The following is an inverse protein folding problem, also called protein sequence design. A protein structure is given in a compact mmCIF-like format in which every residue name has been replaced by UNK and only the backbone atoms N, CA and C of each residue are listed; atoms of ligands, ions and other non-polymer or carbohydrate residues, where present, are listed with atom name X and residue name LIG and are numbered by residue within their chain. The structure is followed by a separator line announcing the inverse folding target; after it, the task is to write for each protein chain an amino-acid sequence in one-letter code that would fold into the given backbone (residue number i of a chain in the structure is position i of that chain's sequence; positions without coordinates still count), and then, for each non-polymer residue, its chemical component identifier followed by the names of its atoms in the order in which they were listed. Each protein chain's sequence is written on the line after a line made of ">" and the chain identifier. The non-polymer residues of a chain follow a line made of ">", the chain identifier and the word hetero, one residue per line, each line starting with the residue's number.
data_IF_529138803902
#
_entry.id   IF_529138803902
#
_cell.length_a   1.000
_cell.length_b   1.000
_cell.length_c   1.000
_cell.angle_alpha   90.00
_cell.angle_beta   90.00
_cell.angle_gamma   90.00
#
_symmetry.space_group_name_H-M   'P 1'
#
loop_
_entity.id
_entity.type
_entity.pdbx_description
1 polymer ?
#
# COMPACT_ATOMS: atom_id res chain seq x y z
N UNK A 1 -25.85 20.66 0.27
CA UNK A 1 -24.61 19.93 0.85
C UNK A 1 -24.63 18.40 0.80
N UNK A 2 -23.89 17.70 -0.03
CA UNK A 2 -24.14 16.14 -0.23
C UNK A 2 -23.05 15.72 1.01
N UNK A 3 -23.47 15.03 1.77
CA UNK A 3 -22.47 14.39 2.74
C UNK A 3 -22.21 13.06 1.60
N UNK A 4 -21.04 13.13 1.19
CA UNK A 4 -20.02 12.18 0.81
C UNK A 4 -19.76 11.53 1.52
N UNK A 5 -20.17 9.95 1.61
CA UNK A 5 -19.91 8.99 1.93
C UNK A 5 -18.69 8.61 2.20
N UNK A 6 -17.58 8.70 3.13
CA UNK A 6 -16.37 8.40 2.90
C UNK A 6 -16.46 7.09 2.51
N UNK A 7 -15.72 7.07 1.34
CA UNK A 7 -15.30 5.54 1.29
C UNK A 7 -14.27 5.07 1.31
N UNK A 8 -13.88 3.97 2.26
CA UNK A 8 -12.94 3.18 2.69
C UNK A 8 -12.36 2.23 1.47
N UNK A 9 -11.44 1.66 1.57
CA UNK A 9 -10.67 0.81 1.45
C UNK A 9 -10.92 -0.71 1.55
N UNK A 10 -12.35 -1.12 1.70
CA UNK A 10 -12.68 -2.51 1.92
C UNK A 10 -12.88 -3.63 0.71
N UNK A 11 -12.37 -4.76 1.71
CA UNK A 11 -12.59 -5.84 0.64
C UNK A 11 -12.21 -5.63 -0.74
N UNK A 12 -13.68 -5.69 -1.96
CA UNK A 12 -13.08 -6.04 -3.40
C UNK A 12 -12.44 -4.45 -3.86
N UNK A 13 -12.54 -3.34 -3.18
CA UNK A 13 -11.69 -2.40 -2.96
C UNK A 13 -10.37 -2.28 -3.38
N UNK A 14 -9.71 -3.13 -1.97
CA UNK A 14 -8.56 -3.16 -1.69
C UNK A 14 -7.80 -4.38 -2.65
N UNK A 15 -8.91 -5.14 -3.20
CA UNK A 15 -8.32 -6.50 -4.38
C UNK A 15 -7.97 -5.44 -6.16
N UNK A 16 -9.15 -4.65 -6.15
CA UNK A 16 -9.02 -3.46 -7.26
C UNK A 16 -7.56 -2.84 -7.25
N UNK A 17 -7.40 -2.38 -6.11
CA UNK A 17 -6.02 -1.24 -5.88
C UNK A 17 -5.17 -2.32 -5.99
N UNK A 18 -4.31 -3.32 -5.19
CA UNK A 18 -3.85 -4.57 -5.71
C UNK A 18 -3.55 -4.64 -7.08
N UNK A 19 -4.41 -4.83 -7.63
CA UNK A 19 -3.88 -5.57 -9.50
C UNK A 19 -3.71 -4.45 -9.78
N UNK A 20 -4.38 -3.12 -9.52
CA UNK A 20 -4.13 -1.73 -10.29
C UNK A 20 -2.28 -1.58 -9.95
N UNK A 21 -2.07 -1.37 -8.55
CA UNK A 21 -0.82 -1.09 -8.30
C UNK A 21 0.23 -2.07 -9.05
N UNK A 22 0.33 -3.52 -9.34
CA UNK A 22 0.74 -4.70 -10.29
C UNK A 22 0.74 -3.97 -11.55
N UNK A 23 -0.06 -3.59 -12.15
CA UNK A 23 -0.39 -3.24 -13.74
C UNK A 23 0.92 -1.85 -13.53
N UNK A 24 0.90 -0.74 -12.79
CA UNK A 24 2.05 0.58 -12.76
C UNK A 24 3.01 -0.01 -12.52
N UNK A 25 3.31 -0.94 -11.55
CA UNK A 25 4.71 -1.17 -11.26
C UNK A 25 5.83 -1.66 -12.21
N UNK A 26 4.56 -3.03 -12.98
CA UNK A 26 5.63 -3.64 -14.22
C UNK A 26 5.43 -2.55 -15.27
N UNK A 27 4.76 -1.81 -15.57
CA UNK A 27 4.85 -0.22 -16.53
C UNK A 27 6.63 0.40 -15.80
N UNK A 28 6.60 0.32 -14.73
CA UNK A 28 7.94 1.12 -14.89
C UNK A 28 8.94 0.00 -14.79
N UNK A 29 8.70 -0.92 -15.20
CA UNK A 29 10.27 -1.99 -15.69
C UNK A 29 10.61 -2.63 -14.23
N UNK A 30 9.58 -2.56 -12.82
CA UNK A 30 9.67 -3.48 -11.64
C UNK A 30 8.92 -4.53 -12.06
N UNK A 31 9.39 -5.58 -11.35
CA UNK A 31 8.52 -6.96 -10.77
C UNK A 31 8.23 -7.12 -8.66
N UNK A 32 7.28 -6.72 -8.84
CA UNK A 32 6.52 -7.10 -7.87
C UNK A 32 5.41 -8.08 -7.59
N UNK A 33 5.79 -9.39 -7.17
CA UNK A 33 4.87 -10.25 -6.98
C UNK A 33 3.12 -9.83 -6.26
N UNK A 34 2.19 -9.83 -6.91
CA UNK A 34 1.02 -9.54 -6.68
C UNK A 34 0.35 -10.12 -5.21
N UNK A 35 0.97 -11.05 -4.43
CA UNK A 35 0.35 -11.63 -3.29
C UNK A 35 1.30 -10.70 -2.09
N UNK A 36 2.86 -10.23 -2.69
CA UNK A 36 3.36 -9.01 -2.01
C UNK A 36 3.25 -7.35 -1.59
N UNK A 37 2.47 -6.87 -2.76
CA UNK A 37 1.94 -5.90 -2.93
C UNK A 37 0.36 -5.95 -1.95
N UNK A 38 -0.21 -7.36 -1.89
CA UNK A 38 -1.46 -7.63 -0.83
C UNK A 38 -0.76 -7.77 0.12
N UNK A 39 0.18 -8.56 0.59
CA UNK A 39 0.53 -8.60 1.70
C UNK A 39 1.58 -6.59 2.51
N UNK A 40 1.87 -6.13 1.53
CA UNK A 40 2.30 -4.90 1.85
C UNK A 40 1.19 -3.87 2.43
N UNK A 41 -0.56 -4.00 1.40
CA UNK A 41 -1.09 -3.23 1.80
C UNK A 41 -1.92 -3.76 2.96
N UNK A 42 -2.18 -4.83 3.05
CA UNK A 42 -2.11 -5.67 4.62
C UNK A 42 -1.88 -5.10 5.48
N UNK A 43 -0.39 -5.02 5.88
CA UNK A 43 0.43 -5.23 6.78
C UNK A 43 0.50 -3.22 7.00
N UNK A 44 0.29 -2.58 6.40
CA UNK A 44 0.29 -1.21 6.53
C UNK A 44 -1.23 -0.79 7.22
N UNK A 45 -2.25 -1.78 7.22
CA UNK A 45 -3.32 -1.22 7.79
C UNK A 45 -3.54 -2.07 8.69
N UNK A 46 -2.77 -3.19 9.34
CA UNK A 46 -2.42 -3.76 10.40
C UNK A 46 -1.72 -2.74 11.59
N UNK A 47 -0.65 -1.86 10.99
CA UNK A 47 0.10 -1.68 11.94
C UNK A 47 -0.63 -0.09 12.12
N UNK A 48 -1.66 0.54 11.66
CA UNK A 48 -2.51 1.54 11.83
C UNK A 48 -1.56 3.12 11.85
N UNK A 49 -0.62 2.97 10.89
CA UNK A 49 0.21 4.24 10.39
C UNK A 49 -0.18 4.92 9.55
N UNK A 50 -1.89 4.95 8.81
CA UNK A 50 -2.37 5.66 7.94
C UNK A 50 -2.14 7.34 8.32
N UNK A 51 -2.39 7.58 9.03
CA UNK A 51 -1.93 9.23 9.18
C UNK A 51 -0.82 9.83 9.39
N UNK A 52 0.44 9.05 9.31
CA UNK A 52 1.57 9.37 8.63
C UNK A 52 2.13 9.75 7.39
N UNK A 53 3.18 10.24 7.53
CA UNK A 53 3.96 10.89 6.24
C UNK A 53 4.38 9.51 5.69
N UNK A 54 4.15 9.17 4.44
CA UNK A 54 4.49 8.45 3.48
C UNK A 54 5.81 7.34 3.95
N UNK A 55 7.23 8.45 4.19
CA UNK A 55 8.61 7.64 4.74
C UNK A 55 8.36 6.92 6.26
N UNK A 56 7.67 7.22 6.88
CA UNK A 56 7.33 6.91 8.32
C UNK A 56 6.47 5.43 7.92
N UNK A 57 5.28 5.27 7.03
CA UNK A 57 4.81 4.34 7.05
C UNK A 57 5.57 3.57 6.04
N UNK A 58 6.48 3.32 4.88
CA UNK A 58 7.40 2.54 4.92
C UNK A 58 8.29 1.70 5.70
N UNK A 59 8.71 2.70 6.59
CA UNK A 59 9.58 2.12 7.50
C UNK A 59 9.05 1.23 8.53
N UNK A 60 7.74 1.51 8.79
CA UNK A 60 6.93 0.66 9.86
C UNK A 60 6.61 -0.82 8.98
N UNK A 61 6.22 -0.43 7.69
CA UNK A 61 6.17 -2.12 7.22
C UNK A 61 7.34 -2.86 7.18
N UNK A 62 8.55 -2.02 6.73
CA UNK A 62 9.53 -2.48 6.60
C UNK A 62 10.19 -3.28 8.07
N UNK A 63 9.75 -2.56 9.09
CA UNK A 63 10.10 -3.08 10.70
C UNK A 63 9.15 -4.04 10.81
N UNK A 64 8.01 -4.58 9.93
CA UNK A 64 6.83 -5.04 10.71
C UNK A 64 7.53 -6.75 9.80
N UNK A 65 7.67 -6.73 8.83
CA UNK A 65 8.20 -7.88 7.82
C UNK A 65 9.70 -8.24 8.49
N UNK A 66 10.36 -7.45 9.28
CA UNK A 66 11.52 -7.84 9.71
C UNK A 66 11.30 -8.73 10.86
N UNK A 67 10.50 -7.90 11.69
CA UNK A 67 9.54 -8.86 13.18
C UNK A 67 8.84 -10.00 12.90
N UNK A 68 8.26 -10.33 11.74
CA UNK A 68 7.84 -11.18 11.32
C UNK A 68 8.85 -12.51 10.66
N UNK A 69 10.02 -12.06 10.93
CA UNK A 69 11.06 -13.02 10.55
C UNK A 69 11.09 -13.18 8.47
N UNK A 70 10.50 -12.31 8.01
CA UNK A 70 10.88 -12.23 6.54
C UNK A 70 12.11 -11.62 6.44
N UNK A 71 13.38 -12.33 5.91
CA UNK A 71 14.47 -12.06 5.19
C UNK A 71 14.40 -10.60 4.31
N UNK A 72 13.81 -9.83 4.50
CA UNK A 72 13.88 -9.12 3.53
C UNK A 72 15.44 -8.48 2.58
N UNK A 73 15.77 -8.18 1.20
CA UNK A 73 16.40 -7.84 0.54
C UNK A 73 16.46 -6.24 0.43
N UNK A 74 16.95 -5.40 -0.07
CA UNK A 74 17.09 -3.92 -0.37
C UNK A 74 16.35 -4.06 -1.75
N UNK A 75 15.73 -5.31 -2.06
CA UNK A 75 14.63 -4.82 -3.56
C UNK A 75 13.26 -4.77 -3.06
N UNK A 76 13.18 -5.71 -1.81
CA UNK A 76 11.75 -5.88 -1.22
C UNK A 76 11.59 -4.24 -0.52
N UNK A 77 12.67 -3.41 0.39
CA UNK A 77 12.14 -2.15 0.72
C UNK A 77 12.13 -1.37 0.09
N UNK A 78 12.91 -1.73 -1.47
CA UNK A 78 12.29 -0.59 -2.68
C UNK A 78 11.03 -1.18 -2.92
N UNK A 79 10.48 -2.02 -2.93
CA UNK A 79 9.48 -2.42 -3.40
C UNK A 79 7.79 -1.97 -2.79
N UNK A 80 8.04 -1.67 -1.11
CA UNK A 80 7.47 -1.39 -0.62
C UNK A 80 7.05 0.21 -0.56
N UNK A 81 8.35 0.91 -0.60
CA UNK A 81 8.14 2.14 -0.84
C UNK A 81 7.29 2.54 -2.35
N UNK A 82 7.95 1.39 -2.96
CA UNK A 82 7.29 1.87 -4.68
C UNK A 82 5.64 1.69 -4.27
N UNK A 83 5.32 0.39 -4.06
CA UNK A 83 3.92 0.01 -3.72
C UNK A 83 2.76 0.83 -3.34
N UNK A 84 3.57 1.43 -1.87
CA UNK A 84 2.90 2.45 -1.12
C UNK A 84 2.71 3.93 -1.75
N UNK A 85 3.52 4.02 -2.66
CA UNK A 85 3.64 5.62 -3.22
C UNK A 85 2.35 5.32 -4.47
N UNK A 86 2.10 4.20 -4.79
CA UNK A 86 1.20 3.75 -5.79
C UNK A 86 0.03 3.50 -5.20
N UNK A 87 -0.12 3.08 -4.34
CA UNK A 87 -1.66 3.21 -3.50
C UNK A 87 -1.93 4.45 -3.28
N UNK A 88 -0.84 5.59 -3.04
CA UNK A 88 -1.71 6.74 -2.74
C UNK A 88 -2.13 7.54 -3.58
N UNK A 89 -1.48 7.05 -4.89
CA UNK A 89 -2.26 7.75 -6.26
C UNK A 89 -3.38 6.83 -6.57
N UNK A 90 -3.78 5.89 -6.52
CA UNK A 90 -4.86 5.09 -6.70
C UNK A 90 -6.12 5.50 -5.71
N UNK A 91 -5.76 5.84 -4.52
CA UNK A 91 -6.75 6.60 -3.68
C UNK A 91 -7.01 7.63 -3.88
N UNK A 92 -6.33 8.82 -4.01
CA UNK A 92 -6.24 10.19 -4.74
C UNK A 92 -7.23 10.30 -5.87
N UNK A 93 -7.07 9.18 -7.07
CA UNK A 93 -7.94 8.72 -8.21
C UNK A 93 -9.48 8.10 -7.54
N UNK A 94 -8.94 7.54 -6.52
CA UNK A 94 -10.93 6.88 -6.01
C UNK A 94 -11.36 8.54 -5.27
N UNK A 95 -10.71 9.29 -4.71
CA UNK A 95 -11.21 10.16 -3.86
C UNK A 95 -11.18 9.82 -2.56
N UNK A 96 -10.28 8.43 -1.87
CA UNK A 96 -10.14 8.17 -0.50
C UNK A 96 -9.23 8.28 0.20
N UNK A 97 -9.34 9.25 1.17
CA UNK A 97 -8.01 9.78 2.14
C UNK A 97 -7.75 8.15 2.23
N UNK A 98 -6.06 8.09 2.61
CA UNK A 98 -5.43 6.71 3.31
C UNK A 98 -5.74 6.73 4.50
N UNK A 99 -5.79 8.08 5.30
CA UNK A 99 -5.91 8.08 6.58
C UNK A 99 -7.76 7.31 7.43
N UNK A 100 -8.41 7.67 6.08
CA UNK A 100 -9.91 7.16 5.85
C UNK A 100 -9.76 5.19 5.56
N UNK A 101 -8.65 4.91 5.12
CA UNK A 101 -8.32 3.32 4.42
C UNK A 101 -8.30 2.65 5.00
#
# INVERSE_FOLDING_TARGET
>A
MSTGKMRKLEGPLLEECASWIWEQVQEEGMFVPGELIELILLTEREIGLQSQELPVIAAGVVAAFRGQSHNLSNTDEQAIGVVLAWEDEFLGIAGISREAS
#
